data_IF_519051978306
#
_entry.id   IF_519051978306
#
_cell.length_a   1.000
_cell.length_b   1.000
_cell.length_c   1.000
_cell.angle_alpha   90.00
_cell.angle_beta   90.00
_cell.angle_gamma   90.00
#
_symmetry.space_group_name_H-M   'P 1'
#
loop_
_entity.id
_entity.type
_entity.pdbx_description
1 polymer ?
#
# COMPACT_ATOMS: atom_id res chain seq x y z
N UNK A 1 -34.35 3.38 16.00
CA UNK A 1 -34.40 3.36 14.64
C UNK A 1 -33.85 4.82 14.50
N UNK A 2 -33.02 4.20 13.92
CA UNK A 2 -31.86 5.72 12.99
C UNK A 2 -32.35 5.20 11.64
N UNK A 3 -32.90 6.27 10.76
CA UNK A 3 -33.11 6.68 9.24
C UNK A 3 -32.35 6.27 8.43
N UNK A 4 -31.26 5.73 8.35
CA UNK A 4 -30.30 5.67 7.63
C UNK A 4 -29.31 3.52 7.01
N UNK A 5 -30.76 3.33 7.56
CA UNK A 5 -29.94 1.53 7.84
C UNK A 5 -30.63 0.48 6.89
N UNK A 6 -31.41 0.03 5.61
CA UNK A 6 -31.89 -0.92 5.77
C UNK A 6 -31.70 -0.86 4.05
N UNK A 7 -31.09 -0.87 3.26
CA UNK A 7 -31.04 -1.15 1.90
C UNK A 7 -29.28 -1.50 1.61
N UNK A 8 -28.72 -1.11 2.34
CA UNK A 8 -27.15 -1.40 2.20
C UNK A 8 -26.73 -2.65 3.60
N UNK A 9 -27.18 -3.03 4.37
CA UNK A 9 -27.17 -4.07 4.43
C UNK A 9 -27.55 -5.41 4.22
N UNK A 10 -29.11 -5.09 3.47
CA UNK A 10 -29.56 -6.02 2.71
C UNK A 10 -28.91 -6.60 1.64
N UNK A 11 -28.12 -5.40 0.55
CA UNK A 11 -27.07 -5.81 -0.10
C UNK A 11 -26.56 -6.62 0.17
N UNK A 12 -25.68 -6.43 1.22
CA UNK A 12 -24.40 -7.12 1.82
C UNK A 12 -24.96 -8.37 2.87
N UNK A 13 -25.94 -8.69 2.75
CA UNK A 13 -26.77 -10.05 3.04
C UNK A 13 -27.12 -11.02 1.90
N UNK A 14 -27.53 -10.20 0.72
CA UNK A 14 -27.29 -11.06 -0.21
C UNK A 14 -26.28 -11.13 -1.49
N UNK A 15 -24.87 -10.33 -1.00
CA UNK A 15 -23.73 -11.11 -1.54
C UNK A 15 -23.44 -12.28 -0.09
N UNK A 16 -23.23 -12.08 0.85
CA UNK A 16 -22.89 -13.38 1.37
C UNK A 16 -23.44 -14.04 1.02
N UNK A 17 -25.27 -14.27 0.73
CA UNK A 17 -25.86 -15.43 0.58
C UNK A 17 -25.54 -16.03 -0.97
N UNK A 18 -25.23 -15.23 -1.90
CA UNK A 18 -24.72 -16.02 -3.19
C UNK A 18 -23.29 -16.48 -3.00
N UNK A 19 -22.91 -15.95 -1.87
CA UNK A 19 -21.27 -16.53 -1.79
C UNK A 19 -21.44 -17.94 -0.84
N UNK A 20 -22.46 -18.47 -0.58
CA UNK A 20 -23.02 -19.65 0.20
C UNK A 20 -22.14 -19.13 1.99
N UNK A 21 -22.18 -18.11 2.06
CA UNK A 21 -21.48 -17.51 3.61
C UNK A 21 -22.41 -17.36 4.55
N UNK A 22 -23.71 -17.13 4.67
CA UNK A 22 -25.29 -16.89 5.10
C UNK A 22 -26.28 -17.52 3.95
N UNK A 23 -27.09 -17.92 4.92
CA UNK A 23 -28.13 -18.50 5.00
C UNK A 23 -29.67 -17.59 5.04
N UNK A 24 -30.64 -17.78 4.22
CA UNK A 24 -31.86 -16.59 4.41
C UNK A 24 -32.15 -16.19 5.56
N UNK A 25 -32.28 -16.65 6.67
CA UNK A 25 -33.01 -17.04 7.48
C UNK A 25 -31.51 -16.15 9.27
N UNK A 26 -30.23 -15.90 8.81
CA UNK A 26 -29.24 -15.87 9.09
C UNK A 26 -29.50 -14.14 10.09
N UNK A 27 -29.58 -14.54 11.39
CA UNK A 27 -29.35 -13.11 12.18
C UNK A 27 -27.69 -12.65 12.07
N UNK A 28 -27.69 -11.33 11.69
CA UNK A 28 -26.22 -10.74 10.98
C UNK A 28 -25.89 -9.33 11.70
N UNK A 29 -25.35 -8.85 12.60
CA UNK A 29 -25.25 -7.67 12.36
C UNK A 29 -24.08 -6.75 12.07
N UNK A 30 -24.34 -5.86 11.56
CA UNK A 30 -23.83 -5.16 10.41
C UNK A 30 -23.08 -3.58 10.41
N UNK A 31 -21.21 -3.49 10.81
CA UNK A 31 -20.81 -2.46 11.18
C UNK A 31 -19.99 -1.83 9.89
N UNK A 32 -20.59 -0.49 9.80
CA UNK A 32 -19.28 -0.07 9.02
C UNK A 32 -18.12 0.85 9.55
N UNK A 33 -17.25 0.25 8.85
CA UNK A 33 -15.61 0.35 8.73
C UNK A 33 -15.48 1.79 8.42
N UNK A 34 -14.70 2.33 9.29
CA UNK A 34 -14.12 3.96 8.59
C UNK A 34 -12.79 3.71 8.20
N UNK A 35 -12.01 4.57 7.73
CA UNK A 35 -10.78 5.13 7.19
C UNK A 35 -10.65 4.55 5.87
N UNK A 36 -11.55 3.88 4.92
CA UNK A 36 -10.65 4.03 3.42
C UNK A 36 -11.95 4.66 2.63
N UNK A 37 -11.35 5.93 1.44
CA UNK A 37 -11.95 6.47 0.69
C UNK A 37 -12.29 6.05 -0.55
N UNK A 38 -11.61 4.69 -0.97
CA UNK A 38 -11.82 4.22 -1.97
C UNK A 38 -12.72 2.87 -1.98
N UNK A 39 -13.47 2.24 -0.91
CA UNK A 39 -14.35 1.27 -0.68
C UNK A 39 -15.09 1.68 0.38
N UNK A 40 -16.53 0.85 0.61
CA UNK A 40 -17.38 0.32 1.50
C UNK A 40 -16.71 -1.24 2.12
N UNK A 41 -16.54 -0.84 3.45
CA UNK A 41 -16.01 -1.58 4.18
C UNK A 41 -16.71 -1.89 5.34
N UNK A 42 -17.20 -3.50 5.78
CA UNK A 42 -18.25 -3.72 6.68
C UNK A 42 -17.62 -5.14 7.21
N UNK A 43 -17.82 -4.54 8.66
CA UNK A 43 -17.71 -6.26 9.45
C UNK A 43 -19.08 -6.45 9.42
N UNK A 44 -19.31 -7.62 9.43
CA UNK A 44 -20.44 -8.56 9.46
C UNK A 44 -20.17 -9.83 10.50
N UNK A 45 -21.21 -9.18 11.53
CA UNK A 45 -21.18 -10.87 12.90
C UNK A 45 -21.96 -11.32 12.46
N UNK A 46 -21.91 -12.83 12.07
CA UNK A 46 -22.62 -13.55 11.84
C UNK A 46 -22.52 -14.79 13.34
N UNK A 47 -23.20 -15.91 13.47
CA UNK A 47 -23.14 -16.87 14.46
C UNK A 47 -21.89 -17.72 14.61
N UNK A 48 -21.04 -17.38 15.31
CA UNK A 48 -19.61 -17.59 15.87
C UNK A 48 -18.47 -17.21 14.99
N UNK A 49 -18.90 -16.10 14.01
CA UNK A 49 -17.33 -15.64 13.59
C UNK A 49 -18.03 -14.31 12.95
N UNK A 50 -16.87 -13.51 12.71
CA UNK A 50 -17.01 -12.03 12.24
C UNK A 50 -15.88 -11.95 10.77
N UNK A 51 -16.93 -11.33 10.02
CA UNK A 51 -16.56 -11.51 8.16
C UNK A 51 -16.29 -9.43 8.01
N UNK A 52 -15.78 -9.68 6.83
CA UNK A 52 -14.94 -8.44 6.39
C UNK A 52 -15.55 -8.24 5.02
N UNK A 53 -16.25 -7.53 4.86
CA UNK A 53 -16.73 -7.28 3.42
C UNK A 53 -16.48 -5.48 3.05
N UNK A 54 -15.90 -6.18 1.29
CA UNK A 54 -14.97 -4.92 1.33
C UNK A 54 -16.11 -4.79 -0.50
N UNK A 55 -16.61 -3.49 -0.75
CA UNK A 55 -17.35 -3.06 -1.95
C UNK A 55 -16.24 -1.93 -2.67
N UNK A 56 -15.70 -2.14 -3.89
CA UNK A 56 -15.66 -1.05 -4.50
C UNK A 56 -16.01 0.39 -4.70
N UNK A 57 -15.69 1.43 -4.09
CA UNK A 57 -16.95 2.10 -4.92
C UNK A 57 -16.20 3.09 -6.56
N UNK A 58 -16.86 3.31 -7.28
CA UNK A 58 -16.43 3.70 -8.68
C UNK A 58 -16.22 5.65 -8.42
N UNK A 59 -17.00 6.19 -7.50
CA UNK A 59 -16.32 7.67 -6.94
C UNK A 59 -15.09 7.29 -5.53
N UNK A 60 -14.68 7.83 -5.07
CA UNK A 60 -13.35 7.78 -4.14
C UNK A 60 -14.04 9.09 -2.94
N UNK A 61 -14.51 8.59 -1.81
CA UNK A 61 -15.17 9.47 -0.75
C UNK A 61 -13.60 10.68 -0.53
N UNK A 62 -13.42 11.74 -1.58
CA UNK A 62 -12.38 12.64 -1.12
C UNK A 62 -13.26 13.94 -1.78
N UNK A 63 -11.98 14.98 -1.46
CA UNK A 63 -13.11 16.61 -1.88
C UNK A 63 -12.82 16.62 -3.46
N UNK A 64 -12.05 16.32 -3.64
CA UNK A 64 -12.22 16.56 -5.31
C UNK A 64 -12.79 15.19 -5.79
N UNK A 65 -13.10 15.04 -7.48
CA UNK A 65 -13.45 14.35 -8.39
C UNK A 65 -11.98 13.73 -8.61
N UNK A 66 -12.89 11.98 -7.59
CA UNK A 66 -11.85 10.95 -8.35
C UNK A 66 -12.17 9.71 -8.20
N UNK A 67 -12.12 9.54 -9.87
CA UNK A 67 -12.92 8.22 -10.27
C UNK A 67 -12.00 6.73 -10.27
N UNK A 68 -12.54 6.15 -9.67
CA UNK A 68 -11.09 4.94 -10.14
C UNK A 68 -12.19 3.36 -10.47
N UNK A 69 -11.62 2.55 -11.77
CA UNK A 69 -12.63 1.73 -12.19
C UNK A 69 -13.24 0.46 -11.30
N UNK A 70 -14.25 0.07 -10.86
CA UNK A 70 -14.50 -0.75 -9.59
C UNK A 70 -14.20 -2.11 -10.11
N UNK A 71 -13.35 -2.70 -10.83
CA UNK A 71 -12.85 -3.90 -11.75
C UNK A 71 -11.36 -4.12 -10.78
N UNK A 72 -10.90 -3.78 -10.12
CA UNK A 72 -9.78 -3.24 -9.13
C UNK A 72 -9.95 -4.12 -8.07
N UNK A 73 -11.50 -4.33 -7.62
CA UNK A 73 -11.49 -5.59 -6.61
C UNK A 73 -11.35 -7.04 -7.03
N UNK A 74 -11.46 -6.97 -8.18
CA UNK A 74 -10.91 -8.32 -8.75
C UNK A 74 -9.69 -8.63 -8.61
N UNK A 75 -8.81 -7.52 -8.88
CA UNK A 75 -7.38 -8.04 -8.84
C UNK A 75 -6.83 -7.89 -7.12
N UNK A 76 -7.82 -7.20 -6.59
CA UNK A 76 -7.45 -7.55 -4.99
C UNK A 76 -7.28 -9.16 -4.47
N UNK A 77 -8.50 -9.18 -4.96
CA UNK A 77 -8.65 -11.16 -4.39
C UNK A 77 -8.01 -11.84 -5.58
N UNK A 78 -7.96 -11.37 -6.72
CA UNK A 78 -6.70 -12.56 -7.02
C UNK A 78 -5.01 -11.77 -6.61
N UNK A 79 -5.05 -11.16 -6.05
CA UNK A 79 -3.45 -10.75 -4.87
C UNK A 79 -3.64 -11.71 -3.95
N UNK A 80 -4.77 -11.60 -3.27
CA UNK A 80 -4.97 -12.69 -2.12
C UNK A 80 -4.59 -14.03 -2.27
N UNK A 81 -5.51 -14.13 -3.65
CA UNK A 81 -5.29 -15.49 -3.61
C UNK A 81 -3.47 -16.14 -3.97
N UNK A 82 -3.19 -15.24 -4.77
CA UNK A 82 -1.53 -15.64 -5.49
C UNK A 82 -0.97 -15.47 -3.56
N UNK A 83 -0.53 -14.41 -3.41
CA UNK A 83 0.30 -13.79 -2.08
C UNK A 83 -0.09 -15.13 -0.67
N UNK A 84 -1.51 -15.50 -0.76
CA UNK A 84 -2.30 -16.28 0.64
C UNK A 84 -1.76 -17.82 0.06
N UNK A 85 -1.52 -18.42 -0.79
CA UNK A 85 -0.54 -19.68 -1.12
C UNK A 85 0.54 -19.86 -0.96
N UNK A 86 1.36 -18.44 -1.28
CA UNK A 86 2.98 -18.30 -1.51
C UNK A 86 3.13 -18.59 0.07
N UNK A 87 2.40 -18.05 1.06
CA UNK A 87 2.90 -17.69 2.34
C UNK A 87 0.78 -17.09 2.92
N UNK A 88 0.71 -18.57 4.06
CA UNK A 88 -0.33 -18.44 4.38
C UNK A 88 -0.34 -17.28 5.83
N UNK A 89 -0.66 -16.37 5.91
CA UNK A 89 -0.98 -15.30 6.99
C UNK A 89 -0.42 -14.21 6.46
N UNK A 90 0.04 -13.71 5.26
CA UNK A 90 0.70 -12.33 4.40
C UNK A 90 -0.80 -11.53 3.90
N UNK A 91 -1.80 -12.15 3.67
CA UNK A 91 -3.12 -11.47 3.24
C UNK A 91 -4.24 -12.25 4.36
N UNK A 92 -5.27 -11.68 4.17
CA UNK A 92 -7.00 -12.31 5.53
C UNK A 92 -6.78 -12.80 4.34
N UNK A 93 -7.40 -14.15 4.94
CA UNK A 93 -8.14 -15.57 3.84
C UNK A 93 -9.02 -14.91 3.31
N UNK A 94 -9.33 -15.04 2.02
CA UNK A 94 -10.16 -14.91 1.01
C UNK A 94 -11.37 -15.73 0.95
N UNK A 95 -12.36 -15.28 1.68
CA UNK A 95 -13.64 -16.40 2.10
C UNK A 95 -14.14 -16.17 0.55
N UNK A 96 -14.59 -15.05 0.08
CA UNK A 96 -15.22 -15.67 -1.86
C UNK A 96 -15.39 -14.20 -2.20
N UNK A 97 -15.61 -13.58 -3.46
CA UNK A 97 -15.57 -13.04 -4.15
C UNK A 97 -16.87 -12.70 -5.05
N UNK A 98 -17.66 -11.68 -5.26
CA UNK A 98 -18.95 -11.47 -5.97
C UNK A 98 -18.65 -10.29 -6.76
N UNK A 99 -18.23 -11.05 -8.13
CA UNK A 99 -17.81 -9.75 -9.38
C UNK A 99 -18.29 -9.00 -9.44
N UNK A 100 -19.59 -9.31 -9.38
CA UNK A 100 -21.18 -8.99 -10.44
C UNK A 100 -21.62 -7.79 -9.21
N UNK A 101 -20.93 -7.98 -7.62
CA UNK A 101 -21.39 -6.60 -6.89
C UNK A 101 -19.96 -6.03 -7.09
N UNK A 102 -18.96 -6.45 -7.29
CA UNK A 102 -17.85 -5.26 -7.14
C UNK A 102 -17.34 -5.67 -5.68
N UNK A 103 -17.30 -6.94 -5.05
CA UNK A 103 -17.88 -7.37 -3.48
C UNK A 103 -16.98 -8.28 -3.47
N UNK A 104 -15.45 -8.20 -2.51
CA UNK A 104 -14.89 -9.42 -1.94
C UNK A 104 -15.09 -9.05 -0.32
N UNK A 105 -15.31 -10.98 0.34
CA UNK A 105 -15.36 -11.46 1.62
C UNK A 105 -14.38 -12.27 1.91
N UNK A 106 -13.68 -11.64 3.18
CA UNK A 106 -12.36 -11.93 3.75
C UNK A 106 -12.69 -12.13 5.21
N UNK A 107 -11.74 -12.82 5.58
CA UNK A 107 -12.01 -13.04 7.65
C UNK A 107 -11.59 -11.77 7.99
N UNK A 108 -12.54 -11.39 9.39
CA UNK A 108 -12.32 -10.39 10.00
C UNK A 108 -10.87 -10.39 10.74
N UNK A 109 -10.18 -9.72 10.97
CA UNK A 109 -8.91 -9.36 11.86
C UNK A 109 -9.20 -8.31 12.63
N UNK A 110 -9.43 -8.59 14.02
CA UNK A 110 -10.06 -8.04 15.14
C UNK A 110 -8.31 -7.03 15.83
N UNK A 111 -8.60 -5.46 15.18
CA UNK A 111 -7.83 -4.52 15.86
C UNK A 111 -6.78 -4.93 17.32
N UNK A 112 -7.91 -5.30 18.36
CA UNK A 112 -6.71 -6.13 19.44
C UNK A 112 -5.60 -6.57 19.11
N UNK A 113 -5.65 -7.10 18.22
CA UNK A 113 -4.87 -8.34 18.12
C UNK A 113 -3.61 -8.22 16.73
N UNK A 114 -4.46 -7.20 15.57
CA UNK A 114 -3.84 -6.64 14.25
C UNK A 114 -4.09 -5.43 14.38
N UNK A 115 -3.24 -5.05 15.51
CA UNK A 115 -3.00 -3.10 15.30
C UNK A 115 -2.43 -2.57 13.96
N UNK A 116 -3.09 -1.61 13.52
CA UNK A 116 -2.51 -1.46 12.22
C UNK A 116 -1.29 -0.22 12.53
N UNK A 117 -0.30 -0.52 11.69
CA UNK A 117 1.35 -0.09 12.32
C UNK A 117 1.18 1.72 11.40
N UNK A 118 0.25 1.72 10.81
CA UNK A 118 -0.01 3.55 10.91
C UNK A 118 0.03 4.20 11.95
N UNK A 119 -0.97 3.26 13.03
CA UNK A 119 -1.50 3.63 14.52
C UNK A 119 -0.10 3.96 15.30
N UNK A 120 0.20 2.52 15.34
CA UNK A 120 1.66 2.42 15.91
C UNK A 120 2.74 2.95 15.92
N UNK A 121 3.27 3.65 14.14
CA UNK A 121 4.03 4.61 13.76
C UNK A 121 3.98 6.25 13.74
N UNK A 122 2.21 6.25 14.48
CA UNK A 122 2.21 7.43 14.62
C UNK A 122 1.74 8.02 16.32
N UNK A 123 1.95 6.90 17.27
CA UNK A 123 2.21 7.07 18.21
C UNK A 123 3.61 6.83 19.07
N UNK A 124 4.55 6.50 18.07
CA UNK A 124 5.88 6.69 18.23
C UNK A 124 6.25 4.62 18.72
N UNK A 125 5.35 4.15 18.81
CA UNK A 125 5.96 2.41 18.18
C UNK A 125 5.98 1.74 17.35
N UNK A 126 7.53 1.82 17.01
CA UNK A 126 8.27 1.35 16.04
C UNK A 126 9.04 0.21 16.85
N UNK A 127 9.46 -1.16 15.56
CA UNK A 127 10.28 -2.01 15.95
C UNK A 127 10.74 -2.55 14.69
N UNK A 128 12.49 -2.48 14.31
CA UNK A 128 13.07 -2.56 13.31
C UNK A 128 12.96 -4.47 12.95
N UNK A 129 12.44 -5.06 13.91
CA UNK A 129 12.19 -6.28 13.45
C UNK A 129 10.89 -6.85 12.62
N UNK A 130 9.90 -6.01 13.23
CA UNK A 130 9.03 -5.68 12.32
C UNK A 130 8.60 -5.43 11.00
N UNK A 131 9.17 -4.45 11.08
CA UNK A 131 9.95 -3.66 9.82
C UNK A 131 10.78 -4.58 8.86
N UNK A 132 11.90 -5.42 9.48
CA UNK A 132 12.92 -6.34 8.53
C UNK A 132 11.81 -7.92 8.22
N UNK A 133 10.63 -8.38 8.84
CA UNK A 133 9.47 -8.25 8.59
C UNK A 133 8.64 -8.73 7.55
N UNK A 134 8.52 -7.01 7.18
CA UNK A 134 8.06 -6.18 6.15
C UNK A 134 8.27 -6.72 5.02
N UNK A 135 9.89 -6.27 5.23
CA UNK A 135 11.06 -6.47 3.94
C UNK A 135 10.86 -8.17 3.61
N UNK A 136 10.70 -8.61 4.55
CA UNK A 136 11.18 -10.21 4.30
C UNK A 136 9.97 -11.30 3.67
N UNK A 137 8.51 -10.59 3.79
CA UNK A 137 6.99 -11.17 3.44
C UNK A 137 6.84 -10.49 1.92
N UNK A 138 7.35 -9.24 1.93
CA UNK A 138 7.44 -8.85 0.39
C UNK A 138 8.55 -9.40 -0.74
N UNK A 139 9.33 -9.55 0.09
CA UNK A 139 10.75 -9.90 -1.30
C UNK A 139 10.01 -11.60 -1.79
N UNK A 140 9.61 -12.10 -0.13
CA UNK A 140 9.31 -13.43 -0.37
C UNK A 140 7.92 -13.66 -1.56
N UNK A 141 6.94 -12.81 -1.99
CA UNK A 141 5.60 -12.54 -2.68
C UNK A 141 6.47 -12.36 -3.92
N UNK A 142 7.46 -11.45 -3.88
CA UNK A 142 8.48 -11.02 -5.70
C UNK A 142 9.10 -12.20 -5.78
N UNK A 143 9.91 -12.68 -5.14
CA UNK A 143 10.72 -13.98 -5.51
C UNK A 143 8.96 -15.06 -5.91
N UNK A 144 8.59 -15.25 -5.56
CA UNK A 144 7.17 -16.12 -6.02
C UNK A 144 6.68 -16.11 -7.33
N UNK A 145 6.45 -15.13 -7.24
CA UNK A 145 5.60 -14.27 -8.45
C UNK A 145 6.91 -13.79 -9.71
N UNK A 146 8.00 -14.09 -9.45
CA UNK A 146 9.16 -13.31 -10.46
C UNK A 146 9.39 -14.04 -11.52
N UNK A 147 9.12 -13.57 -12.88
CA UNK A 147 9.48 -14.44 -14.07
C UNK A 147 8.15 -15.16 -14.54
N UNK A 148 6.55 -15.22 -13.52
CA UNK A 148 5.65 -16.14 -14.12
C UNK A 148 4.52 -15.53 -14.79
N UNK A 149 4.97 -15.95 -16.27
CA UNK A 149 4.05 -15.69 -16.69
C UNK A 149 2.43 -16.04 -16.77
N UNK A 150 2.39 -16.90 -16.22
CA UNK A 150 0.71 -17.71 -16.32
C UNK A 150 -0.11 -15.94 -14.83
N UNK A 151 1.33 -15.91 -13.85
CA UNK A 151 0.76 -14.66 -12.86
C UNK A 151 0.85 -13.34 -14.07
N UNK A 152 1.43 -12.87 -14.64
CA UNK A 152 1.50 -11.72 -15.39
C UNK A 152 0.05 -11.82 -16.46
N UNK A 153 -0.79 -12.98 -16.49
CA UNK A 153 -1.84 -12.77 -17.56
C UNK A 153 -2.72 -12.62 -16.40
N UNK A 154 -3.02 -12.86 -15.63
CA UNK A 154 -3.75 -12.35 -14.62
C UNK A 154 -3.99 -11.13 -14.17
N UNK A 155 -3.12 -9.95 -14.15
CA UNK A 155 -3.33 -8.96 -14.00
C UNK A 155 -2.82 -7.82 -15.03
N UNK A 156 -3.65 -8.06 -15.77
CA UNK A 156 -3.55 -6.58 -17.50
C UNK A 156 -3.94 -5.34 -16.43
N UNK A 157 -2.97 -4.69 -15.86
CA UNK A 157 -3.40 -3.80 -14.85
C UNK A 157 -2.71 -2.36 -14.54
N UNK A 158 -2.05 -2.46 -15.86
CA UNK A 158 -0.90 -1.35 -16.41
C UNK A 158 -1.50 -0.04 -16.38
N UNK A 159 -3.18 0.08 -16.91
CA UNK A 159 -3.72 1.16 -16.95
C UNK A 159 -4.22 1.68 -15.16
N UNK A 160 -4.62 0.78 -15.07
CA UNK A 160 -5.19 0.58 -13.22
C UNK A 160 -3.81 1.33 -12.46
N UNK A 161 -2.47 0.86 -12.71
CA UNK A 161 -1.33 0.72 -11.61
C UNK A 161 -1.10 2.95 -12.10
N UNK A 162 -1.55 2.83 -13.53
CA UNK A 162 -0.94 4.26 -14.01
C UNK A 162 -1.48 5.30 -13.51
N UNK A 163 -3.33 5.15 -13.47
CA UNK A 163 -3.91 6.07 -13.25
C UNK A 163 -4.02 6.49 -11.42
N UNK A 164 -3.76 4.86 -10.51
CA UNK A 164 -4.13 5.26 -9.42
C UNK A 164 -2.69 5.76 -8.37
N UNK A 165 -1.33 5.02 -9.36
CA UNK A 165 0.17 5.42 -9.19
C UNK A 165 0.91 6.07 -9.27
N UNK A 166 1.31 5.67 -10.55
CA UNK A 166 1.94 7.21 -11.23
C UNK A 166 1.86 8.18 -11.79
N UNK A 167 0.47 8.27 -12.21
CA UNK A 167 0.22 9.55 -12.82
C UNK A 167 -0.18 10.50 -11.93
N UNK A 168 -0.80 10.39 -10.38
CA UNK A 168 -0.93 11.28 -8.88
C UNK A 168 -0.28 11.71 -8.44
N UNK A 169 0.93 10.58 -8.18
CA UNK A 169 1.98 10.56 -7.55
C UNK A 169 2.91 11.56 -8.18
N UNK A 170 4.07 10.46 -9.61
CA UNK A 170 5.02 10.99 -9.96
C UNK A 170 4.77 12.16 -10.88
N UNK A 171 4.03 12.35 -12.20
CA UNK A 171 3.67 12.99 -12.86
C UNK A 171 2.47 14.04 -12.05
N UNK A 172 2.05 13.89 -11.20
CA UNK A 172 1.59 15.10 -10.48
C UNK A 172 2.29 15.92 -9.58
N UNK A 173 3.20 15.26 -9.16
CA UNK A 173 4.77 16.29 -8.39
C UNK A 173 5.39 16.83 -9.87
N UNK A 174 6.13 15.90 -10.78
CA UNK A 174 6.66 16.86 -12.04
C UNK A 174 5.48 17.64 -12.68
N UNK A 175 4.12 17.95 -12.52
CA UNK A 175 3.53 19.58 -12.74
C UNK A 175 3.45 20.48 -11.77
N UNK A 176 3.65 20.22 -10.60
CA UNK A 176 3.97 20.79 -9.70
C UNK A 176 5.42 21.52 -9.56
N UNK A 177 6.57 21.13 -9.99
CA UNK A 177 7.87 21.15 -10.23
C UNK A 177 8.51 21.15 -11.31
N UNK A 178 8.10 21.94 -12.40
CA UNK A 178 8.20 21.69 -14.03
C UNK A 178 9.67 21.54 -14.24
N UNK A 179 10.89 21.82 -13.08
CA UNK A 179 12.02 21.56 -13.25
C UNK A 179 12.89 19.92 -12.92
N UNK A 180 11.76 19.23 -11.97
CA UNK A 180 11.96 18.42 -12.13
C UNK A 180 11.39 16.81 -13.05
N UNK A 181 10.34 17.87 -13.86
CA UNK A 181 9.45 17.00 -14.44
C UNK A 181 9.68 15.48 -15.69
N UNK A 182 11.24 16.14 -15.91
CA UNK A 182 11.86 15.34 -17.02
C UNK A 182 12.65 14.47 -16.59
N UNK A 183 12.86 14.54 -15.19
CA UNK A 183 13.28 13.48 -14.15
C UNK A 183 13.09 12.06 -13.73
N UNK A 184 11.37 12.25 -13.73
CA UNK A 184 10.50 12.26 -12.68
C UNK A 184 9.86 11.07 -13.98
N UNK A 185 9.86 11.61 -15.34
CA UNK A 185 8.75 11.06 -16.68
C UNK A 185 9.60 9.72 -16.62
N UNK A 186 11.19 10.12 -16.45
CA UNK A 186 12.47 8.91 -16.89
C UNK A 186 12.43 7.87 -15.79
N UNK A 187 11.92 7.96 -14.30
CA UNK A 187 11.47 7.45 -13.34
C UNK A 187 10.10 6.67 -13.69
N UNK A 188 9.56 7.35 -14.21
CA UNK A 188 7.61 6.66 -14.80
C UNK A 188 7.77 6.07 -15.79
N UNK A 189 8.84 6.10 -17.15
CA UNK A 189 8.52 5.27 -18.17
C UNK A 189 9.18 3.87 -17.49
N UNK A 190 10.37 4.09 -16.89
CA UNK A 190 11.51 2.93 -16.51
C UNK A 190 10.39 2.09 -15.38
N UNK A 191 9.27 2.64 -14.94
CA UNK A 191 8.55 2.11 -13.57
C UNK A 191 7.78 1.09 -14.62
N UNK A 192 6.98 1.42 -15.31
CA UNK A 192 5.93 1.72 -16.07
C UNK A 192 6.41 -0.42 -17.06
N UNK A 193 7.43 0.64 -17.92
CA UNK A 193 8.22 -0.63 -18.73
C UNK A 193 8.86 -2.04 -18.15
N UNK A 194 9.07 -1.71 -16.67
CA UNK A 194 9.76 -2.99 -15.78
C UNK A 194 8.42 -4.08 -15.74
N UNK A 195 8.51 -5.60 -16.17
CA UNK A 195 7.77 -6.51 -15.87
C UNK A 195 8.77 -7.74 -15.41
N UNK A 196 8.94 -7.62 -13.97
CA UNK A 196 9.24 -8.61 -13.10
C UNK A 196 8.61 -9.43 -12.11
N UNK A 197 7.69 -9.10 -11.88
CA UNK A 197 7.26 -9.82 -10.15
C UNK A 197 5.80 -8.95 -10.22
N UNK A 198 4.61 -9.81 -9.63
CA UNK A 198 3.56 -9.37 -8.67
C UNK A 198 3.76 -8.35 -7.94
N UNK A 199 3.33 -7.15 -7.90
CA UNK A 199 3.33 -5.78 -6.91
C UNK A 199 1.83 -5.54 -6.06
N UNK A 200 1.93 -5.22 -4.75
CA UNK A 200 0.78 -4.91 -4.25
C UNK A 200 0.28 -3.52 -4.98
N UNK A 201 1.63 -2.77 -5.35
CA UNK A 201 1.20 -0.99 -5.01
C UNK A 201 0.56 0.08 -4.28
N UNK A 202 0.48 -0.57 -2.97
CA UNK A 202 0.14 0.19 -2.13
C UNK A 202 0.53 -0.16 -0.82
N UNK A 203 1.90 -0.60 -0.33
CA UNK A 203 2.51 -1.39 0.56
C UNK A 203 2.93 0.05 1.02
N UNK A 204 1.71 0.65 2.15
CA UNK A 204 1.86 1.74 3.34
C UNK A 204 1.84 1.11 4.47
N UNK A 205 2.02 2.28 5.34
CA UNK A 205 1.53 1.19 6.32
C UNK A 205 -0.32 1.63 7.23
N UNK A 206 -0.43 2.24 6.61
CA UNK A 206 -2.10 2.26 6.66
C UNK A 206 -2.43 0.68 6.11
N UNK A 207 -1.75 -0.02 5.37
CA UNK A 207 -2.23 -0.86 4.61
C UNK A 207 -1.60 -2.55 5.09
N UNK A 208 -1.05 -1.78 6.54
CA UNK A 208 -0.34 -3.23 7.12
C UNK A 208 -0.77 -3.64 8.52
N UNK A 209 -1.06 -4.73 8.78
CA UNK A 209 -1.48 -4.84 9.88
C UNK A 209 -0.75 -5.58 10.46
N UNK A 210 -0.09 -5.35 11.75
CA UNK A 210 1.04 -6.48 12.86
C UNK A 210 0.41 -7.49 13.63
N UNK A 211 0.18 -8.72 13.21
CA UNK A 211 -0.64 -9.61 14.27
C UNK A 211 0.62 -10.62 14.91
N UNK A 212 0.01 -11.36 15.29
CA UNK A 212 1.01 -12.09 16.51
C UNK A 212 1.94 -12.69 16.00
N UNK A 213 1.59 -13.68 14.44
CA UNK A 213 2.44 -14.25 12.98
C UNK A 213 3.68 -12.95 12.77
N UNK A 214 3.25 -11.95 12.67
CA UNK A 214 4.08 -11.07 11.81
C UNK A 214 2.86 -9.91 10.90
N UNK A 215 3.57 -9.01 9.62
CA UNK A 215 2.88 -8.48 9.21
C UNK A 215 1.82 -8.87 7.91
N UNK A 216 0.56 -8.38 8.33
CA UNK A 216 -0.74 -8.93 7.19
C UNK A 216 -0.81 -7.71 6.41
N UNK A 217 -0.82 -7.68 4.90
CA UNK A 217 -1.05 -6.82 3.69
C UNK A 217 -2.45 -6.83 3.44
N UNK A 218 -2.95 -5.15 3.40
CA UNK A 218 -4.24 -5.05 2.76
C UNK A 218 -4.15 -4.08 1.68
N UNK A 219 -5.48 -3.98 1.15
CA UNK A 219 -5.82 -3.22 -0.12
C UNK A 219 -4.79 -3.57 -1.18
N UNK A 220 -4.70 -4.50 -1.70
CA UNK A 220 -3.96 -4.69 -2.65
C UNK A 220 -4.73 -4.36 -4.23
N UNK A 221 -5.27 -3.31 -4.12
CA UNK A 221 -6.21 -2.69 -5.27
C UNK A 221 -5.30 -2.46 -6.72
N UNK A 222 -4.43 -2.11 -6.37
CA UNK A 222 -3.43 -1.26 -7.20
C UNK A 222 -2.46 -2.43 -7.49
N UNK A 223 -2.99 -3.87 -7.40
CA UNK A 223 -1.94 -5.19 -7.83
C UNK A 223 -1.87 -4.60 -9.19
N UNK A 224 -0.52 -5.07 -9.37
CA UNK A 224 -0.03 -5.49 -11.07
C UNK A 224 1.15 -6.04 -10.92
N UNK A 225 1.63 -6.80 -12.49
CA UNK A 225 2.71 -7.15 -12.48
C UNK A 225 3.74 -6.00 -13.41
N UNK A 226 4.60 -6.04 -12.60
CA UNK A 226 5.52 -4.58 -12.43
C UNK A 226 7.08 -4.77 -11.59
N UNK A 227 7.42 -3.61 -11.59
CA UNK A 227 8.84 -3.33 -10.72
C UNK A 227 8.25 -3.67 -9.42
N UNK A 228 8.32 -4.41 -8.41
CA UNK A 228 8.78 -4.74 -7.61
C UNK A 228 9.90 -3.76 -6.54
N UNK A 229 10.66 -3.41 -7.61
CA UNK A 229 11.20 -1.63 -6.68
C UNK A 229 10.25 -0.75 -5.95
N UNK A 230 9.05 -0.39 -6.84
CA UNK A 230 8.00 0.22 -6.11
C UNK A 230 7.42 -0.32 -4.77
N UNK A 231 6.98 -1.15 -4.76
CA UNK A 231 6.65 -1.25 -3.32
C UNK A 231 7.51 -1.43 -1.93
N UNK A 232 8.79 -1.68 -2.09
CA UNK A 232 9.80 -1.29 -0.96
C UNK A 232 9.75 0.21 -1.22
N UNK A 233 10.09 1.15 -2.02
CA UNK A 233 10.14 2.62 -2.02
C UNK A 233 8.92 3.04 -1.46
N UNK A 234 7.96 2.73 -1.90
CA UNK A 234 6.56 3.19 -1.37
C UNK A 234 6.54 3.07 0.20
N UNK A 235 6.50 1.67 0.85
CA UNK A 235 6.73 1.17 2.09
C UNK A 235 7.89 2.72 2.39
N UNK A 236 9.18 2.28 2.41
CA UNK A 236 10.25 3.01 2.71
C UNK A 236 10.03 4.56 2.98
N UNK A 237 9.55 5.16 2.08
CA UNK A 237 9.22 6.85 1.89
C UNK A 237 8.19 6.88 3.51
N UNK A 238 7.01 6.43 3.78
CA UNK A 238 6.33 6.59 4.68
C UNK A 238 7.13 6.36 6.27
N UNK A 239 8.43 5.36 6.04
CA UNK A 239 9.24 5.93 6.97
C UNK A 239 9.75 7.02 7.61
N UNK A 240 10.43 7.28 6.71
CA UNK A 240 10.87 8.75 6.57
C UNK A 240 10.40 9.83 6.82
N UNK A 241 8.72 10.05 6.17
CA UNK A 241 7.80 11.07 6.42
C UNK A 241 7.33 10.57 8.02
N UNK A 242 7.55 9.83 8.83
CA UNK A 242 6.96 9.79 10.39
C UNK A 242 8.03 10.95 10.96
N UNK A 243 9.20 10.47 10.43
CA UNK A 243 10.14 11.10 11.54
C UNK A 243 9.37 12.56 11.64
N UNK A 244 8.88 13.61 11.01
CA UNK A 244 8.09 15.10 10.94
C UNK A 244 7.30 14.98 11.78
N UNK A 245 6.65 13.55 11.77
CA UNK A 245 5.05 12.96 12.26
C UNK A 245 5.52 13.09 14.10
N UNK A 246 6.56 12.41 14.51
CA UNK A 246 6.85 11.95 15.80
C UNK A 246 8.27 12.05 16.12
N UNK A 247 9.25 13.47 16.17
CA UNK A 247 10.87 13.48 16.02
C UNK A 247 10.93 12.75 17.12
N UNK A 248 11.10 12.71 18.52
CA UNK A 248 11.75 11.79 18.85
C UNK A 248 11.32 11.02 18.65
N UNK A 249 10.92 9.60 17.87
CA UNK A 249 11.06 8.64 17.38
C UNK A 249 11.73 8.54 15.77
N UNK A 250 12.56 9.45 15.71
CA UNK A 250 13.28 9.25 14.46
C UNK A 250 14.20 8.16 14.31
N UNK A 251 14.99 8.05 15.30
CA UNK A 251 15.96 7.11 15.32
C UNK A 251 15.77 5.75 15.50
N UNK A 252 14.83 5.72 15.43
CA UNK A 252 13.74 4.14 15.58
C UNK A 252 13.09 3.79 13.89
N UNK A 253 12.38 5.42 13.77
CA UNK A 253 12.07 5.04 12.22
C UNK A 253 13.33 4.61 10.94
N UNK A 254 14.46 5.54 11.06
CA UNK A 254 15.45 5.41 10.44
C UNK A 254 15.88 3.59 10.48
N UNK A 255 16.24 3.09 11.51
CA UNK A 255 16.40 2.07 11.87
C UNK A 255 14.96 0.57 11.40
N UNK A 256 14.24 1.07 11.55
CA UNK A 256 12.88 0.51 10.45
C UNK A 256 13.45 0.20 8.97
N UNK A 257 13.66 1.58 8.35
CA UNK A 257 14.17 2.06 6.78
C UNK A 257 15.42 0.71 7.03
N UNK A 258 16.28 0.81 7.55
CA UNK A 258 17.60 -0.03 7.08
C UNK A 258 16.93 -1.23 7.41
N UNK A 259 15.97 -2.12 8.52
CA UNK A 259 15.90 -3.09 8.44
C UNK A 259 15.32 -3.57 7.61
N UNK A 260 14.24 -2.59 7.33
CA UNK A 260 13.05 -2.93 5.81
C UNK A 260 14.21 -3.57 4.86
N UNK A 261 14.74 -2.44 4.46
CA UNK A 261 15.80 -2.35 3.03
C UNK A 261 16.30 -3.89 2.65
N UNK A 262 17.18 -3.79 3.89
CA UNK A 262 18.28 -4.58 4.28
C UNK A 262 17.61 -6.25 4.21
N UNK A 263 16.78 -6.76 5.21
CA UNK A 263 15.65 -7.83 4.86
C UNK A 263 14.95 -8.55 3.67
N UNK A 264 14.70 -7.15 3.04
CA UNK A 264 13.92 -6.92 1.61
C UNK A 264 15.20 -7.36 0.58
N UNK A 265 16.24 -6.67 0.64
CA UNK A 265 17.45 -6.77 -0.56
C UNK A 265 18.05 -8.30 -0.04
N UNK A 266 18.04 -8.96 0.88
CA UNK A 266 18.48 -10.17 1.25
C UNK A 266 17.73 -11.10 0.56
N UNK A 267 15.91 -11.05 0.29
CA UNK A 267 15.72 -11.85 0.14
C UNK A 267 15.54 -11.74 -1.35
N UNK A 268 16.08 -10.66 -1.87
CA UNK A 268 15.66 -10.75 -3.50
C UNK A 268 16.69 -11.42 -4.01
N UNK A 269 16.27 -12.23 -5.05
CA UNK A 269 16.77 -13.48 -6.03
C UNK A 269 16.61 -14.05 -7.38
N UNK A 270 16.03 -13.02 -7.78
CA UNK A 270 15.16 -12.88 -8.94
C UNK A 270 15.74 -12.32 -9.72
N UNK A 271 16.57 -11.70 -9.73
CA UNK A 271 17.25 -9.74 -10.41
C UNK A 271 18.15 -9.94 -9.31
N UNK A 272 19.63 -9.11 -9.76
CA UNK A 272 20.72 -8.69 -9.42
C UNK A 272 20.51 -7.37 -8.55
N UNK A 273 20.57 -7.48 -6.99
CA UNK A 273 20.36 -6.84 -5.58
C UNK A 273 20.65 -5.07 -5.82
N UNK A 274 21.54 -4.65 -6.32
CA UNK A 274 21.90 -3.15 -7.00
C UNK A 274 21.04 -2.87 -7.65
N UNK A 275 20.69 -3.54 -8.99
CA UNK A 275 19.88 -3.09 -9.98
C UNK A 275 18.33 -3.17 -9.61
N UNK A 276 18.12 -3.50 -8.95
CA UNK A 276 16.61 -3.71 -7.80
C UNK A 276 16.72 -2.21 -6.68
N UNK A 277 18.02 -2.22 -6.30
CA UNK A 277 18.12 -0.77 -5.32
C UNK A 277 18.15 0.50 -5.41
N UNK A 278 19.20 0.44 -6.89
CA UNK A 278 18.95 1.52 -7.96
C UNK A 278 17.70 2.16 -8.16
N UNK A 279 16.66 1.05 -8.65
CA UNK A 279 15.31 1.32 -8.94
C UNK A 279 14.42 2.20 -8.21
N UNK A 280 14.85 1.46 -7.06
CA UNK A 280 13.78 1.94 -5.93
C UNK A 280 14.12 3.28 -5.40
N UNK A 281 15.92 3.37 -5.19
CA UNK A 281 16.53 4.51 -4.75
C UNK A 281 16.05 5.54 -5.63
N UNK A 282 15.91 5.21 -7.00
CA UNK A 282 15.37 6.64 -7.65
C UNK A 282 13.89 6.92 -7.69
N UNK A 283 13.14 5.81 -7.52
CA UNK A 283 11.88 6.06 -7.26
C UNK A 283 11.20 6.94 -5.73
N UNK A 284 12.23 6.65 -4.69
CA UNK A 284 11.91 7.10 -3.82
C UNK A 284 11.48 8.36 -3.32
N UNK A 285 12.98 9.33 -3.86
CA UNK A 285 12.51 10.88 -3.88
C UNK A 285 11.70 11.31 -4.80
N UNK A 286 11.23 11.12 -5.59
CA UNK A 286 9.51 11.18 -6.59
C UNK A 286 8.40 10.97 -5.70
N UNK A 287 8.25 10.09 -4.81
CA UNK A 287 7.09 9.70 -4.35
C UNK A 287 7.15 10.34 -2.91
N UNK A 288 8.04 10.81 -2.54
CA UNK A 288 8.61 11.40 -1.36
C UNK A 288 8.06 12.78 -1.60
N UNK A 289 8.36 13.45 -2.60
CA UNK A 289 7.83 14.97 -2.79
C UNK A 289 6.50 14.81 -3.32
N UNK A 290 6.23 13.95 -4.19
CA UNK A 290 4.63 13.51 -4.43
C UNK A 290 3.68 13.48 -2.83
N UNK A 291 3.75 12.87 -1.89
CA UNK A 291 3.29 12.73 -0.56
C UNK A 291 3.51 14.16 -0.26
N UNK A 292 4.06 15.52 -0.77
CA UNK A 292 3.72 17.00 -0.35
C UNK A 292 3.02 17.38 -1.42
N UNK A 293 3.73 16.80 -2.48
CA UNK A 293 2.82 17.94 -3.93
C UNK A 293 2.38 17.44 -4.96
N UNK A 294 1.49 16.19 -4.59
CA UNK A 294 1.05 15.39 -5.97
C UNK A 294 -0.21 15.36 -4.78
N UNK A 295 -1.09 14.41 -6.27
CA UNK A 295 -2.74 14.42 -5.74
C UNK A 295 -2.98 13.90 -4.46
N UNK A 296 -2.16 13.09 -3.81
CA UNK A 296 -2.31 12.26 -2.79
C UNK A 296 -1.21 12.72 -1.63
N UNK A 297 -1.71 13.90 -1.12
CA UNK A 297 -0.18 14.27 0.45
C UNK A 297 -0.74 13.56 1.05
N UNK A 298 0.28 13.54 2.44
CA UNK A 298 -0.11 12.76 3.66
C UNK A 298 -0.44 13.69 4.18
N UNK A 299 -1.79 13.46 5.26
CA UNK A 299 -2.69 14.28 5.86
C UNK A 299 -1.92 14.71 7.20
N UNK A 300 -0.26 13.90 8.01
CA UNK A 300 -0.27 14.79 8.73
C UNK A 300 1.27 15.54 8.54
N UNK A 301 1.78 15.60 7.85
CA UNK A 301 2.86 16.73 6.96
C UNK A 301 2.04 18.18 7.00
N UNK A 302 1.46 18.85 7.84
CA UNK A 302 0.59 19.95 7.49
C UNK A 302 1.52 21.65 7.11
N UNK A 303 2.87 21.33 8.12
CA UNK A 303 3.87 22.48 8.10
C UNK A 303 4.51 22.65 6.97
N UNK A 304 4.54 24.19 6.36
CA UNK A 304 5.43 24.56 5.42
C UNK A 304 6.91 24.33 5.74
N UNK A 305 7.01 24.43 7.00
CA UNK A 305 8.53 24.41 7.02
C UNK A 305 8.95 22.59 7.03
N UNK A 306 8.19 21.43 7.27
CA UNK A 306 8.37 20.70 7.17
C UNK A 306 8.21 20.04 5.56
N UNK A 307 7.37 20.42 5.12
CA UNK A 307 7.13 20.10 3.47
C UNK A 307 8.58 20.55 2.90
N UNK A 308 8.53 22.14 3.21
CA UNK A 308 9.97 22.35 2.44
C UNK A 308 11.27 21.51 3.04
N UNK A 309 11.65 20.87 3.72
CA UNK A 309 12.67 19.84 4.31
C UNK A 309 12.17 18.81 2.93
N UNK A 310 11.13 18.09 3.18
CA UNK A 310 10.76 17.30 2.26
C UNK A 310 11.14 17.60 0.85
N UNK A 311 10.76 18.82 -0.33
CA UNK A 311 10.79 19.26 -1.21
C UNK A 311 12.78 19.60 -1.25
N UNK A 312 13.64 19.91 -0.39
CA UNK A 312 14.56 20.45 -0.35
C UNK A 312 15.37 19.13 -0.93
N UNK A 313 15.14 17.98 -0.40
CA UNK A 313 15.92 16.85 -0.17
C UNK A 313 15.18 15.89 -1.37
N UNK A 314 14.45 15.74 -1.53
CA UNK A 314 13.40 14.98 -2.60
C UNK A 314 13.82 16.04 -4.23
N UNK A 315 14.30 17.25 -4.16
CA UNK A 315 14.73 17.94 -5.42
C UNK A 315 16.09 17.26 -5.78
N UNK A 316 16.94 17.66 -4.50
CA UNK A 316 18.55 17.33 -4.30
C UNK A 316 18.83 15.76 -5.32
N UNK A 317 17.72 14.93 -4.52
CA UNK A 317 18.20 13.20 -4.85
C UNK A 317 17.62 13.19 -6.62
N UNK A 318 16.92 13.98 -6.68
CA UNK A 318 15.62 13.93 -8.23
C UNK A 318 16.68 14.66 -9.10
N UNK A 319 17.55 15.60 -8.96
CA UNK A 319 18.30 16.29 -10.02
C UNK A 319 19.57 15.57 -9.79
N UNK A 320 20.02 14.60 -8.58
CA UNK A 320 21.39 13.76 -8.79
C UNK A 320 21.04 12.27 -8.07
N UNK A 321 20.55 11.60 -8.67
CA UNK A 321 20.04 10.51 -8.09
C UNK A 321 21.15 9.74 -7.51
N UNK A 322 21.09 8.75 -7.00
CA UNK A 322 21.69 7.90 -5.66
C UNK A 322 21.74 6.66 -5.73
N UNK A 323 22.40 5.43 -6.07
CA UNK A 323 22.09 4.23 -6.13
C UNK A 323 21.82 2.92 -4.96
N UNK A 324 21.98 3.90 -4.12
CA UNK A 324 21.57 3.47 -2.45
C UNK A 324 20.76 3.80 -1.56
N UNK A 325 19.96 3.09 -0.98
CA UNK A 325 18.67 3.95 -0.42
C UNK A 325 19.50 4.01 1.02
N UNK A 326 20.32 3.76 1.15
CA UNK A 326 21.31 4.15 2.34
C UNK A 326 21.60 6.12 2.41
N UNK A 327 21.97 5.98 0.83
CA UNK A 327 22.31 7.20 0.83
C UNK A 327 21.14 8.91 0.88
N UNK A 328 20.32 7.63 0.30
CA UNK A 328 19.10 8.52 0.82
C UNK A 328 18.88 8.75 1.92
N UNK A 329 18.38 7.78 2.93
CA UNK A 329 18.32 7.61 4.50
C UNK A 329 19.50 9.01 5.02
N UNK A 330 20.82 8.77 4.97
CA UNK A 330 21.73 9.66 5.32
C UNK A 330 21.30 11.21 4.74
N UNK A 331 20.86 11.69 3.58
CA UNK A 331 20.47 12.86 3.21
C UNK A 331 19.31 13.30 3.97
N UNK A 332 18.49 12.39 4.38
CA UNK A 332 17.09 12.66 5.44
C UNK A 332 17.81 13.04 7.02
N UNK A 333 18.70 12.00 7.43
CA UNK A 333 19.05 12.24 8.29
C UNK A 333 19.94 14.09 8.74
N UNK A 334 20.88 14.36 7.54
CA UNK A 334 21.44 15.39 7.68
C UNK A 334 20.47 16.37 8.02
N UNK A 335 19.09 16.54 6.67
CA UNK A 335 18.53 17.64 6.91
C UNK A 335 17.75 17.46 7.93
N UNK A 336 17.45 16.40 8.53
CA UNK A 336 16.41 16.43 9.83
C UNK A 336 17.20 17.24 10.70
N UNK A 337 18.46 17.07 10.98
CA UNK A 337 19.51 17.94 12.12
C UNK A 337 19.95 19.50 11.91
N UNK A 338 19.44 20.29 10.72
CA UNK A 338 19.30 21.00 10.99
C UNK A 338 17.89 22.11 11.52
#
# INVERSE_FOLDING_TARGET
>A
MSEYGTAEPRQILTILMRLGLAEPDTIARFERLTGGVSSDIWRVDLPGRALCVKRALAKLRVRQDWFAPVERNRYEAAYMEVAGALLPGVVPRLLGQDEMAGALVMEFLPERVYPLWKAQLRDGQADARVAAMVGQRLALIHAGTAGRADIAARFPTDRIFHDIRLEPYLLAAGRAHPELSGALAVVVERTASTKLALVHGDVSPKNILIGPNGPVFLDAECAWYGDPAFDLAFCLNHLLLKCLCTPQACPVYLDCFESLSRAYLAGVTWEERSGLEARAAALLPGLFLARVDGKSPVEYVTDERDKARVRRVAAALIERPVEQLGSIKAAWEEELAE
#
